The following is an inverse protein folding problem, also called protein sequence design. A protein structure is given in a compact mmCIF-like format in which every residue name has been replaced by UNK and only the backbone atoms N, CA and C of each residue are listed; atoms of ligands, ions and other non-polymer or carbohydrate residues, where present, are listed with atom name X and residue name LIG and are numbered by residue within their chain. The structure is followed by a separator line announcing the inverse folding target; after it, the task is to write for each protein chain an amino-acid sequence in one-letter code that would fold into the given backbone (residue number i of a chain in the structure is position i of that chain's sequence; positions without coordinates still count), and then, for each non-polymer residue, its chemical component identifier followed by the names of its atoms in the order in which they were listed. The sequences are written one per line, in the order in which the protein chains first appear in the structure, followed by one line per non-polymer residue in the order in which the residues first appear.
data_IF_063409698159
#
_entry.id   IF_063409698159
#
_cell.length_a   1.000
_cell.length_b   1.000
_cell.length_c   1.000
_cell.angle_alpha   90.00
_cell.angle_beta   90.00
_cell.angle_gamma   90.00
#
_symmetry.space_group_name_H-M   'P 1'
#
loop_
_entity.id
_entity.type
_entity.pdbx_description
1 polymer ?
#
# COMPACT_ATOMS: atom_id res chain seq x y z
N UNK A 1 17.22 -1.59 -109.99
CA UNK A 1 16.18 -2.66 -109.27
C UNK A 1 17.15 -3.49 -108.22
N UNK A 2 18.23 -4.26 -108.64
CA UNK A 2 19.39 -4.75 -107.82
C UNK A 2 20.24 -4.01 -106.65
N UNK A 3 20.35 -3.00 -106.97
CA UNK A 3 21.23 -2.04 -106.40
C UNK A 3 20.16 -1.15 -105.37
N UNK A 4 19.19 -0.61 -105.53
CA UNK A 4 18.25 -0.37 -104.49
C UNK A 4 17.75 -1.16 -103.35
N UNK A 5 17.51 -2.66 -104.17
CA UNK A 5 17.34 -3.77 -102.95
C UNK A 5 18.88 -4.33 -102.23
N UNK A 6 19.68 -4.03 -102.74
CA UNK A 6 20.45 -4.45 -101.70
C UNK A 6 20.88 -3.10 -100.33
N UNK A 7 20.79 -1.57 -100.99
CA UNK A 7 20.81 -0.80 -100.15
C UNK A 7 19.35 -0.81 -99.09
N UNK A 8 18.52 -0.98 -99.39
CA UNK A 8 17.42 -1.71 -98.12
C UNK A 8 17.46 -2.64 -97.25
N UNK A 9 18.30 -3.51 -98.09
CA UNK A 9 18.76 -4.67 -96.93
C UNK A 9 19.86 -4.28 -95.95
N UNK A 10 20.77 -3.31 -96.32
CA UNK A 10 21.71 -2.46 -95.42
C UNK A 10 21.12 -1.91 -94.94
N UNK A 11 20.48 -0.72 -94.84
CA UNK A 11 19.66 -0.36 -94.26
C UNK A 11 19.09 -0.76 -92.95
N UNK A 12 18.27 -2.07 -93.43
CA UNK A 12 17.44 -3.02 -92.53
C UNK A 12 18.59 -3.57 -91.38
N UNK A 13 19.82 -4.25 -92.17
CA UNK A 13 20.39 -4.88 -91.07
C UNK A 13 21.67 -3.84 -89.86
N UNK A 14 21.78 -2.32 -90.65
CA UNK A 14 21.51 -1.66 -89.71
C UNK A 14 21.21 -0.78 -88.55
N UNK A 15 19.61 -0.82 -88.99
CA UNK A 15 18.87 -0.39 -88.22
C UNK A 15 18.57 -2.00 -87.05
N UNK A 16 18.54 -2.92 -87.86
CA UNK A 16 18.51 -3.68 -86.33
C UNK A 16 20.26 -4.15 -86.10
N UNK A 17 21.29 -4.01 -86.11
CA UNK A 17 22.26 -3.68 -85.21
C UNK A 17 22.19 -2.68 -84.10
N UNK A 18 21.61 -1.49 -85.30
CA UNK A 18 21.51 0.02 -83.91
C UNK A 18 20.51 -0.74 -83.14
N UNK A 19 19.38 -1.04 -83.30
CA UNK A 19 18.40 -1.94 -82.65
C UNK A 19 19.06 -3.11 -81.24
N UNK A 20 19.49 -3.56 -81.87
CA UNK A 20 20.36 -4.44 -81.41
C UNK A 20 21.29 -3.84 -80.29
N UNK A 21 22.33 -3.42 -80.60
CA UNK A 21 23.22 -2.47 -79.66
C UNK A 21 22.20 -2.24 -78.59
N UNK A 22 21.19 -0.71 -79.08
CA UNK A 22 20.40 -0.20 -77.92
C UNK A 22 19.70 -1.36 -76.53
N UNK A 23 18.77 -2.23 -77.46
CA UNK A 23 18.36 -3.12 -76.65
C UNK A 23 19.09 -3.76 -75.74
N UNK A 24 20.66 -4.33 -76.57
CA UNK A 24 21.97 -4.93 -75.37
C UNK A 24 21.99 -3.60 -74.20
N UNK A 25 22.11 -2.22 -74.34
CA UNK A 25 23.22 -1.80 -73.65
C UNK A 25 21.80 -0.88 -72.29
N UNK A 26 20.42 -1.51 -72.87
CA UNK A 26 19.24 -1.03 -72.63
C UNK A 26 18.81 -2.52 -71.42
N UNK A 27 19.26 -3.42 -72.10
CA UNK A 27 19.10 -4.94 -71.00
C UNK A 27 20.30 -5.08 -69.77
N UNK A 28 21.28 -4.30 -70.23
CA UNK A 28 22.48 -4.27 -69.19
C UNK A 28 21.98 -3.29 -68.42
N UNK A 29 20.92 -2.01 -67.93
CA UNK A 29 21.60 -0.54 -67.85
C UNK A 29 21.42 -1.27 -65.92
N UNK A 30 22.49 -1.06 -64.95
CA UNK A 30 22.11 -1.50 -63.87
C UNK A 30 20.98 -0.18 -63.27
N UNK A 31 19.93 -0.93 -62.57
CA UNK A 31 19.52 -0.23 -61.46
C UNK A 31 20.53 0.15 -60.29
N UNK A 32 20.06 1.96 -59.66
CA UNK A 32 20.86 1.88 -58.91
C UNK A 32 19.84 3.21 -57.76
N UNK A 33 20.34 3.11 -56.47
CA UNK A 33 19.92 4.00 -55.62
C UNK A 33 19.82 5.86 -55.57
N UNK A 34 19.63 6.46 -55.05
CA UNK A 34 19.52 8.22 -55.59
C UNK A 34 19.09 8.33 -53.63
N UNK A 35 20.04 8.62 -52.94
CA UNK A 35 20.30 8.79 -51.33
C UNK A 35 19.49 9.78 -50.75
N UNK A 36 19.14 9.66 -49.97
CA UNK A 36 18.53 10.90 -48.94
C UNK A 36 18.58 10.17 -47.00
N UNK A 37 18.92 10.78 -46.01
CA UNK A 37 18.72 10.07 -44.89
C UNK A 37 18.27 9.33 -44.45
N UNK A 38 18.53 8.31 -43.33
CA UNK A 38 18.89 6.79 -43.29
C UNK A 38 18.29 6.42 -41.54
N UNK A 39 17.57 7.82 -40.49
CA UNK A 39 17.16 7.39 -39.60
C UNK A 39 16.08 6.30 -39.59
N UNK A 40 15.71 5.17 -38.49
CA UNK A 40 14.62 4.61 -38.35
C UNK A 40 14.49 4.43 -36.77
N UNK A 41 13.35 4.22 -36.61
CA UNK A 41 13.13 4.79 -35.27
C UNK A 41 13.17 2.86 -34.58
N UNK A 42 13.46 2.56 -33.11
CA UNK A 42 13.85 1.76 -32.62
C UNK A 42 12.41 0.31 -32.50
N UNK A 43 11.86 -0.48 -32.67
CA UNK A 43 11.62 -1.38 -32.73
C UNK A 43 9.81 -1.29 -34.17
N UNK A 44 10.45 -0.35 -34.59
CA UNK A 44 9.16 0.39 -35.92
C UNK A 44 8.69 -0.68 -36.71
N UNK A 45 7.39 -1.40 -36.99
CA UNK A 45 7.41 -2.44 -37.81
C UNK A 45 7.16 -1.77 -39.71
N UNK A 46 8.71 -2.06 -40.23
CA UNK A 46 7.97 -1.71 -41.16
C UNK A 46 9.16 -2.67 -42.51
N UNK A 47 8.71 -2.36 -43.54
CA UNK A 47 9.05 -3.30 -45.10
C UNK A 47 9.86 -2.30 -45.89
N UNK A 48 11.06 -3.04 -46.81
CA UNK A 48 11.62 -2.37 -47.64
C UNK A 48 11.31 -1.49 -48.55
N UNK A 49 9.73 -1.89 -49.28
CA UNK A 49 9.07 -0.81 -49.50
C UNK A 49 8.60 0.04 -49.19
N UNK A 50 8.89 0.24 -48.21
CA UNK A 50 8.63 1.84 -46.97
C UNK A 50 10.27 2.31 -46.95
N UNK A 51 11.12 2.12 -47.46
CA UNK A 51 12.10 2.72 -47.07
C UNK A 51 12.00 4.00 -47.99
N UNK A 52 12.48 5.27 -47.12
CA UNK A 52 12.65 6.43 -48.29
C UNK A 52 13.72 6.44 -49.55
N UNK A 53 13.73 5.63 -50.33
CA UNK A 53 14.69 4.97 -51.38
C UNK A 53 14.03 5.58 -52.76
N UNK A 54 14.54 6.25 -54.03
CA UNK A 54 14.60 6.25 -55.20
C UNK A 54 15.26 5.62 -56.05
N UNK A 55 14.58 5.11 -56.33
CA UNK A 55 15.29 3.60 -57.30
C UNK A 55 15.09 4.23 -59.14
N UNK A 56 16.46 4.50 -59.67
CA UNK A 56 16.74 4.90 -61.16
C UNK A 56 16.83 3.66 -62.02
N UNK A 57 15.92 3.63 -63.33
CA UNK A 57 16.24 2.73 -64.36
C UNK A 57 15.95 0.80 -63.26
N UNK A 58 15.16 1.13 -62.80
CA UNK A 58 14.48 -0.36 -62.06
C UNK A 58 13.36 -0.46 -61.07
N UNK A 59 12.99 -1.47 -60.55
CA UNK A 59 11.78 -1.63 -59.55
C UNK A 59 12.21 -2.39 -58.23
N UNK A 60 11.61 -2.17 -56.90
CA UNK A 60 12.42 -2.91 -55.80
C UNK A 60 11.71 -4.44 -55.93
N UNK A 61 12.04 -5.29 -56.08
CA UNK A 61 11.42 -6.42 -56.02
C UNK A 61 11.33 -7.58 -54.47
N UNK A 62 11.87 -7.16 -53.63
CA UNK A 62 11.92 -7.62 -52.22
C UNK A 62 11.50 -6.66 -51.47
N UNK A 63 10.54 -6.00 -51.93
CA UNK A 63 9.92 -4.68 -50.86
C UNK A 63 8.79 -5.56 -49.69
N UNK A 64 8.36 -6.22 -49.97
CA UNK A 64 7.88 -6.96 -48.59
C UNK A 64 8.61 -7.54 -47.60
N UNK A 65 10.06 -7.71 -47.74
CA UNK A 65 10.69 -8.58 -46.67
C UNK A 65 10.71 -6.97 -45.14
N UNK A 66 10.64 -7.34 -44.24
CA UNK A 66 10.65 -7.00 -42.95
C UNK A 66 12.37 -6.35 -42.87
N UNK A 67 11.68 -4.80 -42.23
CA UNK A 67 13.34 -4.27 -41.63
C UNK A 67 13.52 -3.79 -40.63
N UNK A 68 14.79 -4.97 -40.11
CA UNK A 68 15.51 -4.81 -38.43
C UNK A 68 15.07 -4.19 -38.17
N UNK A 69 14.92 -3.36 -37.00
CA UNK A 69 14.69 -1.88 -36.60
C UNK A 69 15.08 -2.40 -34.77
N UNK A 70 15.28 -3.83 -34.40
CA UNK A 70 14.94 -4.26 -33.11
C UNK A 70 16.21 -3.82 -32.50
N UNK A 71 17.55 -3.33 -32.99
CA UNK A 71 19.09 -3.29 -32.45
C UNK A 71 19.32 -1.32 -32.78
N UNK A 72 19.44 -0.97 -32.25
CA UNK A 72 20.48 0.67 -32.49
C UNK A 72 21.55 0.77 -32.93
N UNK A 73 22.03 1.72 -33.11
CA UNK A 73 23.09 2.31 -34.16
C UNK A 73 22.96 1.21 -35.66
N UNK A 74 24.15 1.09 -36.49
CA UNK A 74 24.35 1.21 -37.97
C UNK A 74 23.64 -0.44 -38.53
N UNK A 75 22.94 -0.35 -39.43
CA UNK A 75 22.56 -1.40 -39.70
C UNK A 75 22.48 -1.68 -40.89
N UNK A 76 22.51 -2.49 -41.72
CA UNK A 76 22.18 -3.01 -43.05
C UNK A 76 21.47 -3.92 -43.70
N UNK A 77 21.18 -3.88 -44.77
CA UNK A 77 20.18 -5.03 -45.65
C UNK A 77 20.05 -4.74 -47.09
N UNK A 78 19.90 -5.27 -47.96
CA UNK A 78 20.49 -6.09 -48.75
C UNK A 78 18.80 -5.73 -49.78
N UNK A 79 18.78 -4.80 -50.79
CA UNK A 79 17.84 -4.76 -51.75
C UNK A 79 18.32 -4.94 -53.10
N UNK A 80 17.35 -6.34 -53.72
CA UNK A 80 17.25 -6.60 -54.76
C UNK A 80 16.40 -5.68 -55.84
N UNK A 81 17.30 -5.38 -56.92
CA UNK A 81 16.27 -4.01 -57.91
C UNK A 81 16.67 -4.48 -59.08
N UNK A 82 15.29 -4.92 -59.91
CA UNK A 82 15.11 -5.62 -61.30
C UNK A 82 14.48 -4.21 -62.40
N UNK A 83 15.41 -4.47 -63.70
CA UNK A 83 15.20 -3.51 -64.79
C UNK A 83 14.10 -4.50 -65.62
N UNK A 84 13.49 -3.29 -66.52
CA UNK A 84 12.44 -3.69 -67.16
C UNK A 84 12.97 -4.86 -68.25
N UNK A 85 13.87 -5.37 -68.08
CA UNK A 85 14.29 -6.48 -69.09
C UNK A 85 14.64 -7.47 -68.40
N UNK A 86 14.54 -7.79 -67.21
CA UNK A 86 14.49 -9.17 -66.08
C UNK A 86 16.34 -9.11 -65.10
N UNK A 87 16.80 -7.81 -65.65
CA UNK A 87 18.42 -8.02 -65.12
C UNK A 87 18.15 -7.74 -63.26
N UNK A 88 18.65 -8.64 -62.33
CA UNK A 88 18.98 -8.57 -61.38
C UNK A 88 20.24 -7.68 -60.61
N UNK A 89 19.99 -6.49 -59.70
CA UNK A 89 21.00 -6.50 -59.06
C UNK A 89 20.96 -6.67 -57.40
N UNK A 90 22.09 -6.80 -56.66
CA UNK A 90 21.68 -6.10 -54.91
C UNK A 90 22.27 -5.09 -54.58
N UNK A 91 21.47 -4.48 -54.37
CA UNK A 91 22.15 -3.28 -53.63
C UNK A 91 22.21 -3.23 -51.72
N UNK A 92 23.80 -3.02 -51.35
CA UNK A 92 23.73 -2.90 -49.62
C UNK A 92 22.91 -1.54 -49.37
N UNK A 93 21.72 -1.62 -48.68
CA UNK A 93 22.13 -0.46 -48.15
C UNK A 93 21.88 -0.04 -46.50
N UNK A 94 22.86 0.70 -46.07
CA UNK A 94 23.01 0.93 -45.06
C UNK A 94 21.85 1.49 -43.93
N UNK A 95 21.67 1.90 -43.07
CA UNK A 95 20.80 2.71 -42.41
C UNK A 95 20.76 2.56 -40.59
N UNK A 96 20.41 3.62 -39.98
CA UNK A 96 20.85 4.07 -38.52
C UNK A 96 19.30 4.23 -37.30
N UNK A 97 19.49 2.93 -36.71
CA UNK A 97 18.24 2.69 -35.82
C UNK A 97 18.73 3.46 -34.62
N UNK A 98 17.82 4.82 -34.20
CA UNK A 98 17.74 5.61 -33.27
C UNK A 98 16.45 5.36 -32.34
N UNK A 99 16.76 5.70 -31.26
CA UNK A 99 15.23 5.62 -30.30
C UNK A 99 14.66 7.65 -30.18
N UNK A 100 13.87 7.69 -30.63
CA UNK A 100 13.30 9.33 -30.41
C UNK A 100 12.02 9.02 -29.78
N UNK A 101 11.72 7.88 -29.26
CA UNK A 101 10.09 8.14 -28.75
C UNK A 101 10.76 8.05 -26.95
N UNK A 102 9.71 9.04 -26.14
CA UNK A 102 10.29 8.97 -25.06
C UNK A 102 9.32 8.31 -23.98
N UNK A 103 9.98 8.06 -22.54
CA UNK A 103 9.52 6.75 -21.41
C UNK A 103 8.02 7.49 -21.39
N UNK A 104 7.18 6.54 -21.13
CA UNK A 104 5.87 6.52 -20.88
C UNK A 104 5.66 6.60 -18.84
N UNK A 105 4.60 7.44 -18.76
CA UNK A 105 4.60 7.58 -17.20
C UNK A 105 3.02 7.18 -17.15
N UNK A 106 2.71 6.22 -16.69
CA UNK A 106 0.98 5.53 -15.98
C UNK A 106 0.91 5.59 -14.67
N UNK A 107 -0.08 5.98 -14.69
CA UNK A 107 -0.94 6.37 -12.91
C UNK A 107 -0.66 7.27 -12.46
N UNK A 108 0.16 8.00 -13.31
CA UNK A 108 0.27 9.96 -12.64
C UNK A 108 -1.16 10.48 -11.81
N UNK A 109 -0.93 10.83 -10.92
CA UNK A 109 -2.49 11.71 -10.41
C UNK A 109 -1.69 12.56 -9.43
N UNK A 110 -3.23 13.27 -8.78
CA UNK A 110 -2.66 14.18 -7.97
C UNK A 110 -2.33 13.33 -6.29
N UNK A 111 -1.90 14.02 -5.62
CA UNK A 111 -1.11 13.12 -4.16
C UNK A 111 -1.63 13.75 -2.89
N UNK A 112 -2.31 13.21 -2.28
CA UNK A 112 -2.64 13.53 -0.78
C UNK A 112 -2.46 12.59 0.26
N UNK A 113 -1.46 13.87 0.87
CA UNK A 113 -0.52 12.73 2.15
C UNK A 113 -0.67 13.69 3.59
N UNK A 114 -0.47 13.18 4.21
CA UNK A 114 -0.56 13.80 5.48
C UNK A 114 1.08 14.34 6.44
N UNK A 115 0.96 15.36 6.75
CA UNK A 115 2.36 15.74 7.10
C UNK A 115 3.29 14.65 8.36
N UNK A 116 4.22 14.77 7.82
CA UNK A 116 5.27 13.63 8.18
C UNK A 116 5.08 12.07 7.89
N UNK A 117 4.11 12.08 6.73
CA UNK A 117 4.12 10.58 6.01
C UNK A 117 5.67 10.31 5.67
N UNK A 118 5.70 8.86 5.03
CA UNK A 118 6.98 8.37 5.20
C UNK A 118 6.48 7.69 3.52
N UNK A 119 5.93 8.27 2.96
CA UNK A 119 4.97 7.12 1.80
C UNK A 119 6.06 7.58 0.76
N UNK A 120 6.40 6.70 -0.28
CA UNK A 120 7.36 6.72 -1.47
C UNK A 120 6.27 7.40 -2.26
N UNK A 121 6.70 8.47 -3.33
CA UNK A 121 5.93 9.38 -3.88
C UNK A 121 5.96 8.36 -5.61
N UNK A 122 6.96 7.87 -5.47
CA UNK A 122 6.81 6.52 -6.77
C UNK A 122 5.82 5.41 -6.75
N UNK A 123 5.07 5.15 -5.69
CA UNK A 123 4.06 4.17 -5.24
C UNK A 123 2.87 3.96 -6.19
N UNK A 124 3.10 2.72 -7.05
CA UNK A 124 1.81 2.53 -8.11
C UNK A 124 1.89 3.40 -9.39
N UNK A 125 3.08 4.06 -9.84
CA UNK A 125 3.74 4.65 -11.12
C UNK A 125 4.20 3.93 -11.62
N UNK A 126 3.84 3.60 -13.40
CA UNK A 126 5.00 2.80 -13.77
C UNK A 126 5.44 3.44 -15.37
N UNK A 127 6.71 3.22 -14.89
CA UNK A 127 7.83 3.95 -16.09
C UNK A 127 7.83 2.32 -17.42
N UNK A 128 7.64 2.81 -18.93
CA UNK A 128 7.87 2.12 -19.55
C UNK A 128 8.37 2.80 -20.51
N UNK A 129 9.05 2.58 -21.79
CA UNK A 129 9.24 2.92 -22.83
C UNK A 129 9.63 1.72 -24.13
N UNK A 130 9.53 2.02 -25.65
CA UNK A 130 9.32 1.44 -26.64
C UNK A 130 10.99 0.45 -26.61
N UNK A 131 12.00 1.21 -25.92
CA UNK A 131 13.24 0.55 -25.65
C UNK A 131 13.53 -0.67 -24.67
N UNK A 132 14.78 -0.41 -25.03
CA UNK A 132 15.33 -1.61 -23.33
C UNK A 132 16.23 -0.82 -22.82
N UNK A 133 16.22 0.58 -22.93
CA UNK A 133 17.75 1.33 -22.52
C UNK A 133 17.10 1.47 -20.86
N UNK A 134 17.83 1.71 -20.29
CA UNK A 134 17.68 2.70 -18.55
C UNK A 134 17.58 3.58 -18.34
N UNK A 135 16.03 3.53 -18.17
CA UNK A 135 15.50 4.97 -17.74
C UNK A 135 15.71 5.60 -16.03
N UNK A 136 16.03 6.76 -15.95
CA UNK A 136 16.63 7.81 -15.29
C UNK A 136 15.43 8.40 -14.31
N UNK A 137 14.83 8.07 -13.23
CA UNK A 137 13.20 8.92 -12.74
C UNK A 137 13.82 9.77 -11.44
N UNK A 138 13.09 11.13 -11.66
CA UNK A 138 13.31 11.92 -10.79
C UNK A 138 11.61 12.62 -10.08
N UNK A 139 11.82 13.54 -9.60
CA UNK A 139 10.72 14.41 -9.27
C UNK A 139 11.34 15.79 -9.03
N UNK A 140 10.94 16.16 -9.57
CA UNK A 140 11.19 17.94 -9.77
C UNK A 140 10.59 18.58 -8.86
N UNK A 141 10.86 20.22 -8.73
CA UNK A 141 10.05 21.08 -7.77
C UNK A 141 10.10 20.85 -6.50
N UNK A 142 10.06 22.30 -5.31
CA UNK A 142 10.38 22.25 -3.96
C UNK A 142 9.09 21.55 -3.20
N UNK A 143 9.01 20.67 -2.24
CA UNK A 143 8.39 20.29 -1.58
C UNK A 143 8.67 19.77 -0.09
N UNK A 144 7.97 19.86 0.59
CA UNK A 144 7.84 19.11 2.05
C UNK A 144 7.08 18.23 2.68
N UNK A 145 7.08 17.05 3.03
CA UNK A 145 6.18 16.44 3.95
C UNK A 145 5.52 17.03 5.22
N UNK A 146 6.80 18.01 5.93
CA UNK A 146 6.92 18.13 7.02
C UNK A 146 6.16 19.42 7.69
N UNK A 147 5.57 20.07 6.20
CA UNK A 147 4.22 21.25 6.62
C UNK A 147 3.50 21.03 5.61
N UNK A 148 1.76 21.25 6.63
CA UNK A 148 0.88 21.19 5.33
C UNK A 148 0.82 22.35 4.51
N UNK A 149 0.10 22.02 3.61
CA UNK A 149 0.23 23.37 2.02
C UNK A 149 0.22 22.00 0.63
N UNK A 150 0.05 22.88 -0.43
CA UNK A 150 -0.05 22.51 -1.41
C UNK A 150 1.26 22.42 -2.26
N UNK A 151 2.02 21.68 -3.40
CA UNK A 151 3.26 21.78 -3.64
C UNK A 151 3.17 21.31 -4.93
N UNK A 152 3.08 21.97 -6.39
CA UNK A 152 3.36 21.41 -7.34
C UNK A 152 4.73 20.68 -7.12
N UNK A 153 5.02 19.42 -8.30
CA UNK A 153 6.31 18.08 -8.27
C UNK A 153 5.87 17.82 -9.68
N UNK A 154 6.84 18.01 -10.60
CA UNK A 154 7.23 17.45 -11.94
C UNK A 154 8.19 15.72 -11.63
N UNK A 155 7.06 15.02 -12.03
CA UNK A 155 7.84 13.54 -12.51
C UNK A 155 8.67 13.49 -13.79
N UNK A 156 9.76 12.76 -13.54
CA UNK A 156 10.61 13.34 -14.62
C UNK A 156 11.27 11.80 -15.24
N UNK A 157 10.77 11.49 -16.48
CA UNK A 157 11.38 9.85 -16.73
C UNK A 157 12.45 10.26 -18.14
N UNK A 158 13.52 9.85 -17.98
CA UNK A 158 14.74 10.41 -19.29
C UNK A 158 15.47 8.96 -19.73
N UNK A 159 15.22 8.37 -20.82
CA UNK A 159 15.56 7.60 -21.06
C UNK A 159 17.25 7.26 -21.42
N UNK A 160 18.42 6.59 -22.10
CA UNK A 160 19.49 6.54 -22.52
C UNK A 160 19.84 6.99 -23.88
N UNK A 161 18.93 7.66 -24.52
CA UNK A 161 19.06 8.41 -25.81
C UNK A 161 18.42 9.53 -25.58
N UNK A 162 18.00 9.86 -24.59
CA UNK A 162 17.65 11.18 -24.22
C UNK A 162 16.32 11.90 -24.43
N UNK A 163 15.53 11.06 -24.69
CA UNK A 163 14.20 11.62 -24.82
C UNK A 163 13.76 11.45 -23.43
N UNK A 164 12.78 12.26 -22.89
CA UNK A 164 11.97 12.88 -21.88
C UNK A 164 10.43 13.00 -21.78
N UNK A 165 10.07 12.39 -20.56
CA UNK A 165 8.60 12.65 -20.92
C UNK A 165 8.40 13.46 -19.24
N UNK A 166 7.52 14.70 -18.86
CA UNK A 166 7.64 15.11 -17.56
C UNK A 166 5.83 15.14 -17.19
N UNK A 167 5.54 14.75 -16.26
CA UNK A 167 4.23 15.20 -15.73
C UNK A 167 3.76 15.77 -14.68
N UNK A 168 3.05 16.79 -14.47
CA UNK A 168 2.85 17.96 -13.58
C UNK A 168 1.78 17.17 -12.57
N UNK A 169 1.66 17.16 -11.41
CA UNK A 169 0.99 16.96 -10.27
C UNK A 169 0.78 17.50 -9.12
N UNK A 170 -0.11 17.73 -8.44
CA UNK A 170 -0.34 18.54 -7.10
C UNK A 170 -0.09 17.43 -5.94
N UNK A 171 0.98 17.85 -4.85
CA UNK A 171 0.96 17.32 -3.52
C UNK A 171 0.51 17.81 -2.84
N UNK A 172 -0.88 17.37 -1.81
CA UNK A 172 -1.67 18.42 -0.98
C UNK A 172 -0.93 17.57 0.32
N UNK A 173 -0.44 18.37 1.21
CA UNK A 173 0.67 17.70 2.54
C UNK A 173 -0.90 18.02 3.28
N UNK A 174 -1.84 17.81 4.01
CA UNK A 174 -3.06 18.05 5.36
C UNK A 174 -1.95 18.03 6.26
N UNK A 175 -2.48 18.91 7.27
CA UNK A 175 -1.94 18.82 8.81
C UNK A 175 -2.51 17.39 9.01
N UNK A 176 -2.07 16.82 10.18
CA UNK A 176 -2.37 15.88 10.87
C UNK A 176 -3.74 15.96 12.01
N UNK A 177 -4.72 15.84 11.20
CA UNK A 177 -6.20 16.16 12.33
C UNK A 177 -5.63 14.92 13.65
N UNK A 178 -5.55 15.84 14.99
CA UNK A 178 -5.46 14.78 15.78
C UNK A 178 -7.23 15.39 16.49
N UNK A 179 -8.47 14.68 16.74
CA UNK A 179 -8.98 14.94 16.68
C UNK A 179 -9.09 15.46 18.46
N UNK A 180 -9.37 16.60 19.11
CA UNK A 180 -9.06 16.90 20.13
C UNK A 180 -10.10 16.24 21.36
N UNK A 181 -9.90 14.82 21.41
CA UNK A 181 -10.21 13.78 22.42
C UNK A 181 -9.68 14.11 23.91
N UNK A 182 -9.66 15.53 24.41
CA UNK A 182 -9.29 16.16 25.43
C UNK A 182 -10.20 15.92 26.70
N UNK A 183 -11.37 15.76 25.93
CA UNK A 183 -12.88 15.19 26.88
C UNK A 183 -13.48 13.64 26.67
N UNK A 184 -13.59 13.49 27.98
CA UNK A 184 -14.12 11.86 28.16
C UNK A 184 -15.86 12.08 27.90
N UNK A 185 -16.08 11.34 26.99
CA UNK A 185 -17.52 11.17 26.63
C UNK A 185 -17.78 10.14 27.56
N UNK A 186 -18.51 10.61 28.75
CA UNK A 186 -19.58 9.67 29.83
C UNK A 186 -20.90 10.30 29.72
N UNK A 187 -21.70 8.97 29.62
CA UNK A 187 -23.58 9.46 29.59
C UNK A 187 -23.98 9.28 31.33
N UNK A 188 -25.09 10.25 31.07
CA UNK A 188 -25.86 10.05 32.51
C UNK A 188 -26.26 9.37 32.76
N UNK A 189 -26.59 8.76 33.87
CA UNK A 189 -27.44 7.93 34.06
C UNK A 189 -28.90 7.74 33.46
N UNK A 190 -29.40 6.87 33.06
CA UNK A 190 -30.99 6.46 32.19
C UNK A 190 -31.14 5.20 32.25
N UNK A 191 -32.72 5.37 32.08
CA UNK A 191 -32.91 4.13 31.34
C UNK A 191 -33.45 4.46 29.97
N UNK A 192 -33.03 3.49 28.61
CA UNK A 192 -33.87 3.88 27.73
C UNK A 192 -33.93 2.69 27.09
N UNK A 193 -35.83 2.55 26.71
CA UNK A 193 -36.42 1.55 25.55
C UNK A 193 -35.85 1.17 24.65
N UNK A 194 -34.65 0.32 23.92
CA UNK A 194 -34.96 0.19 23.05
C UNK A 194 -35.83 -0.17 21.63
N UNK A 195 -35.20 -0.32 20.23
CA UNK A 195 -35.85 -0.60 19.51
C UNK A 195 -36.91 -2.03 19.16
N UNK A 196 -35.96 -3.15 19.92
CA UNK A 196 -36.51 -4.46 20.07
C UNK A 196 -36.98 -4.88 21.68
N UNK A 197 -37.33 -3.48 22.44
CA UNK A 197 -38.22 -3.28 24.04
C UNK A 197 -36.95 -3.74 25.02
N UNK A 198 -35.74 -4.18 24.75
CA UNK A 198 -34.92 -4.35 26.23
C UNK A 198 -34.40 -2.82 27.01
N UNK A 199 -34.51 -3.02 28.02
CA UNK A 199 -34.04 -1.78 28.91
C UNK A 199 -32.52 -1.80 29.04
N UNK A 200 -32.44 -0.67 28.04
CA UNK A 200 -30.82 -0.29 28.51
C UNK A 200 -30.84 0.68 29.44
N UNK A 201 -30.13 0.55 30.83
CA UNK A 201 -29.02 0.98 31.87
C UNK A 201 -28.17 1.29 31.22
N UNK A 202 -27.95 3.05 31.80
CA UNK A 202 -26.52 3.38 32.04
C UNK A 202 -26.47 3.68 33.69
N UNK A 203 -25.38 3.13 33.99
CA UNK A 203 -25.55 3.31 35.34
C UNK A 203 -23.39 3.95 35.85
N UNK A 204 -23.32 5.20 35.97
CA UNK A 204 -22.29 5.47 36.76
C UNK A 204 -21.30 5.72 34.98
N UNK A 205 -22.11 5.90 34.22
CA UNK A 205 -21.29 6.10 32.64
C UNK A 205 -21.41 4.73 32.23
N UNK A 206 -21.85 3.40 32.70
CA UNK A 206 -21.58 2.06 32.33
C UNK A 206 -23.09 1.57 31.59
N UNK A 207 -22.93 2.04 30.45
CA UNK A 207 -24.37 1.06 29.33
C UNK A 207 -24.41 -0.51 29.34
N UNK A 208 -25.70 -0.84 29.73
CA UNK A 208 -25.94 -2.39 30.24
C UNK A 208 -27.07 -2.96 29.56
N UNK A 209 -27.13 -3.72 28.91
CA UNK A 209 -28.76 -4.24 28.68
C UNK A 209 -28.47 -5.89 29.56
N UNK A 210 -29.79 -6.57 30.12
CA UNK A 210 -29.61 -7.78 30.36
C UNK A 210 -28.54 -8.21 31.34
N UNK A 211 -27.26 -7.65 31.57
CA UNK A 211 -25.98 -8.00 32.43
C UNK A 211 -25.04 -7.63 31.58
N UNK A 212 -25.11 -7.68 30.28
CA UNK A 212 -24.08 -7.57 29.29
C UNK A 212 -23.89 -5.93 29.10
N UNK A 213 -22.73 -5.58 29.47
CA UNK A 213 -22.17 -3.97 28.49
C UNK A 213 -21.99 -4.18 27.38
N UNK A 214 -22.76 -2.49 27.12
CA UNK A 214 -22.36 -2.27 25.54
C UNK A 214 -21.52 -1.17 25.33
N UNK A 215 -20.90 -1.58 24.55
CA UNK A 215 -19.78 -0.74 24.11
C UNK A 215 -19.62 -1.06 22.61
N UNK A 216 -19.78 0.54 22.06
CA UNK A 216 -19.93 0.33 20.47
C UNK A 216 -19.43 1.77 20.07
N UNK A 217 -20.37 2.50 18.82
CA UNK A 217 -19.41 3.91 18.41
C UNK A 217 -20.98 4.88 19.05
N UNK A 218 -22.30 4.76 19.58
CA UNK A 218 -22.75 5.01 20.70
C UNK A 218 -22.48 5.15 21.70
N UNK A 219 -22.16 3.90 22.40
CA UNK A 219 -22.22 3.80 23.53
C UNK A 219 -20.90 3.49 24.24
N UNK A 220 -20.28 4.81 24.93
CA UNK A 220 -18.73 4.94 25.58
C UNK A 220 -18.84 4.34 26.91
N UNK A 221 -17.93 3.91 27.26
CA UNK A 221 -17.79 3.88 28.83
C UNK A 221 -16.40 4.45 29.42
N UNK A 222 -16.52 4.96 30.93
CA UNK A 222 -15.04 5.82 31.61
C UNK A 222 -13.93 5.59 31.42
N UNK A 223 -13.16 6.36 30.97
CA UNK A 223 -11.87 6.18 31.11
C UNK A 223 -11.12 5.29 32.11
N UNK A 224 -11.51 5.44 33.16
CA UNK A 224 -10.95 4.68 34.19
C UNK A 224 -11.82 2.81 34.40
N UNK A 225 -12.99 3.01 33.38
CA UNK A 225 -13.18 1.80 33.15
C UNK A 225 -11.86 0.55 32.88
N UNK A 226 -12.34 -0.39 33.70
CA UNK A 226 -11.59 -2.25 32.97
C UNK A 226 -9.74 -1.74 33.61
N UNK A 227 -9.10 -3.09 33.94
CA UNK A 227 -7.76 -3.27 34.21
C UNK A 227 -7.25 -4.31 33.35
N UNK A 228 -7.59 -5.08 32.86
CA UNK A 228 -6.96 -6.26 32.39
C UNK A 228 -8.52 -7.35 31.86
N UNK A 229 -8.33 -8.12 31.45
CA UNK A 229 -9.17 -9.29 30.96
C UNK A 229 -9.81 -9.98 32.11
N UNK A 230 -11.14 -9.80 31.92
CA UNK A 230 -11.87 -10.18 33.24
C UNK A 230 -11.51 -11.78 33.21
N UNK A 231 -12.16 -12.19 34.12
CA UNK A 231 -11.62 -13.92 34.52
C UNK A 231 -12.07 -14.42 33.78
N UNK A 232 -13.47 -14.38 33.76
CA UNK A 232 -14.55 -15.17 33.08
C UNK A 232 -14.14 -14.86 31.37
N UNK A 233 -13.45 -13.52 30.63
CA UNK A 233 -12.92 -14.27 29.53
C UNK A 233 -12.12 -15.18 29.64
N UNK A 234 -10.71 -14.81 30.02
CA UNK A 234 -9.76 -15.45 30.59
C UNK A 234 -9.84 -17.47 30.20
N UNK A 235 -10.67 -17.59 31.31
CA UNK A 235 -11.25 -18.71 31.35
C UNK A 235 -11.39 -19.55 30.30
N UNK A 236 -12.30 -18.68 29.80
CA UNK A 236 -13.19 -19.45 28.36
C UNK A 236 -12.55 -19.00 27.49
N UNK A 237 -11.66 -18.44 27.07
CA UNK A 237 -10.19 -18.14 26.27
C UNK A 237 -9.45 -19.34 26.57
N UNK A 238 -8.83 -19.52 27.31
CA UNK A 238 -8.49 -20.65 27.93
C UNK A 238 -9.00 -22.43 27.31
N UNK A 239 -10.27 -22.22 27.62
CA UNK A 239 -10.82 -23.49 27.33
C UNK A 239 -11.18 -23.70 26.25
N UNK A 240 -11.41 -22.56 25.38
CA UNK A 240 -11.28 -22.71 23.95
C UNK A 240 -10.01 -22.89 23.44
N UNK A 241 -8.85 -22.12 23.97
CA UNK A 241 -7.67 -22.65 22.64
C UNK A 241 -7.46 -24.09 23.52
N UNK A 242 -7.98 -24.48 24.75
CA UNK A 242 -7.53 -26.16 24.85
C UNK A 242 -8.12 -26.49 24.06
N UNK A 243 -9.52 -26.88 23.69
CA UNK A 243 -10.23 -27.64 22.73
C UNK A 243 -9.87 -27.66 21.49
N UNK A 244 -9.40 -26.28 20.75
CA UNK A 244 -8.65 -26.23 19.07
C UNK A 244 -7.32 -27.07 19.48
N UNK A 245 -6.71 -26.96 20.43
CA UNK A 245 -5.39 -27.66 20.55
C UNK A 245 -5.61 -29.11 20.29
N UNK A 246 -6.66 -29.70 20.86
CA UNK A 246 -6.83 -31.11 20.66
C UNK A 246 -7.13 -31.29 19.17
N UNK A 247 -7.75 -30.53 18.49
CA UNK A 247 -7.89 -30.71 16.90
C UNK A 247 -6.74 -30.10 16.51
N UNK A 248 -5.70 -30.02 17.22
CA UNK A 248 -4.41 -29.78 16.19
C UNK A 248 -3.94 -27.81 16.10
N UNK A 249 -5.06 -27.19 16.49
CA UNK A 249 -4.71 -25.66 16.22
C UNK A 249 -4.19 -25.27 16.95
N UNK A 250 -3.98 -23.87 16.57
CA UNK A 250 -3.28 -22.71 17.77
C UNK A 250 -3.88 -21.69 17.59
N UNK A 251 -4.52 -21.53 18.78
CA UNK A 251 -4.91 -20.00 18.89
C UNK A 251 -4.12 -19.41 20.25
N UNK A 252 -3.56 -17.90 19.71
CA UNK A 252 -3.18 -17.26 20.77
C UNK A 252 -3.63 -15.65 20.45
N UNK A 253 -4.37 -15.04 21.71
CA UNK A 253 -4.21 -13.72 22.22
C UNK A 253 -2.98 -12.61 21.78
N UNK A 254 -3.66 -11.98 20.82
CA UNK A 254 -2.63 -11.05 20.09
C UNK A 254 -2.91 -10.01 20.68
N UNK A 255 -4.42 -9.42 21.16
CA UNK A 255 -4.54 -8.42 21.73
C UNK A 255 -5.91 -8.12 22.51
N UNK A 256 -5.30 -8.61 23.89
CA UNK A 256 -6.38 -8.51 24.36
C UNK A 256 -7.32 -7.15 25.37
N UNK A 257 -7.09 -7.05 26.75
CA UNK A 257 -7.58 -5.57 27.32
C UNK A 257 -6.37 -4.60 26.40
N UNK A 258 -7.41 -3.40 26.53
CA UNK A 258 -6.69 -2.09 25.82
C UNK A 258 -7.06 -1.14 27.05
N UNK A 259 -6.44 -0.49 27.88
CA UNK A 259 -7.03 0.96 28.44
C UNK A 259 -7.47 2.30 27.26
N UNK A 260 -8.49 3.04 28.26
CA UNK A 260 -8.49 4.45 27.12
C UNK A 260 -7.48 5.07 26.83
N UNK A 261 -6.03 5.26 27.49
CA UNK A 261 -5.35 5.59 27.08
C UNK A 261 -4.40 5.09 26.00
N UNK A 262 -4.22 3.90 25.70
CA UNK A 262 -3.70 3.18 24.83
C UNK A 262 -4.42 3.30 23.74
N UNK A 263 -5.85 3.15 23.83
CA UNK A 263 -6.54 3.16 22.59
C UNK A 263 -6.45 4.91 21.97
N UNK A 264 -6.63 5.89 22.70
CA UNK A 264 -6.11 7.19 22.66
C UNK A 264 -4.99 7.69 21.70
N UNK A 265 -3.97 6.76 22.20
CA UNK A 265 -2.73 7.02 21.02
C UNK A 265 -2.46 6.23 20.05
N UNK A 266 -3.45 4.86 20.00
CA UNK A 266 -3.85 4.38 18.69
C UNK A 266 -4.41 4.95 17.79
N UNK A 267 -5.87 5.19 18.18
CA UNK A 267 -6.36 5.83 17.47
C UNK A 267 -6.10 7.29 16.82
N UNK A 268 -5.38 7.83 17.54
CA UNK A 268 -4.67 9.62 16.77
C UNK A 268 -3.68 8.69 16.43
N UNK A 269 -2.76 7.78 16.27
CA UNK A 269 -2.07 6.87 15.18
C UNK A 269 -2.49 6.79 13.82
N UNK A 270 -3.66 6.03 14.02
CA UNK A 270 -4.48 5.55 12.68
C UNK A 270 -5.03 7.50 12.18
N UNK A 271 -5.61 7.98 12.57
CA UNK A 271 -6.12 9.02 12.13
C UNK A 271 -4.88 10.12 11.41
N UNK A 272 -3.52 10.21 12.28
CA UNK A 272 -2.58 10.83 11.44
C UNK A 272 -2.33 9.80 10.42
N UNK A 273 -2.45 8.54 10.47
CA UNK A 273 -1.54 8.05 8.91
C UNK A 273 -2.73 7.85 7.97
N UNK A 274 -4.02 7.34 7.97
CA UNK A 274 -5.04 7.34 7.40
C UNK A 274 -5.94 8.10 7.21
N UNK A 275 -6.20 9.33 8.17
CA UNK A 275 -7.31 10.29 8.28
C UNK A 275 -8.60 9.84 9.58
N UNK A 276 -9.19 10.74 9.74
CA UNK A 276 -10.32 10.30 10.98
C UNK A 276 -11.71 9.10 10.30
N UNK A 277 -11.68 9.96 9.01
CA UNK A 277 -12.82 9.05 8.32
C UNK A 277 -12.78 7.89 8.35
N UNK A 278 -11.64 7.59 8.06
CA UNK A 278 -10.99 6.44 7.52
C UNK A 278 -10.86 4.86 9.04
N UNK A 279 -9.82 6.03 9.90
CA UNK A 279 -10.18 5.62 11.06
C UNK A 279 -11.16 4.84 11.93
N UNK A 280 -12.04 5.71 11.55
CA UNK A 280 -13.33 5.76 12.16
C UNK A 280 -14.04 4.32 11.58
N UNK A 281 -13.66 3.64 10.31
CA UNK A 281 -14.09 2.13 9.98
C UNK A 281 -13.69 1.03 11.08
N UNK A 282 -12.31 1.07 11.19
CA UNK A 282 -11.63 0.13 11.66
C UNK A 282 -10.83 0.15 12.90
N UNK A 283 -10.82 1.38 13.34
CA UNK A 283 -10.47 1.61 15.15
C UNK A 283 -11.65 2.45 15.45
N UNK A 284 -11.42 2.65 16.97
CA UNK A 284 -12.47 3.04 18.11
C UNK A 284 -11.50 4.14 18.70
N UNK A 285 -12.21 5.39 18.57
CA UNK A 285 -12.10 6.64 19.08
C UNK A 285 -11.73 6.34 20.97
N UNK A 286 -11.56 6.71 21.93
CA UNK A 286 -10.86 6.06 23.01
C UNK A 286 -12.57 6.26 23.94
N UNK A 287 -12.68 5.02 25.03
CA UNK A 287 -14.23 4.89 25.12
C UNK A 287 -15.01 3.81 24.63
N UNK A 288 -15.02 3.60 23.01
CA UNK A 288 -15.84 3.41 22.32
C UNK A 288 -15.05 2.05 21.57
N UNK A 289 -14.21 1.10 22.35
CA UNK A 289 -13.28 0.05 22.01
C UNK A 289 -13.65 -0.72 22.76
N UNK A 290 -14.65 -1.96 22.62
CA UNK A 290 -14.96 -3.25 23.30
C UNK A 290 -13.47 -4.05 24.06
N UNK A 291 -12.20 -3.66 23.97
CA UNK A 291 -11.12 -4.15 24.15
C UNK A 291 -11.02 -3.44 25.51
N UNK A 292 -11.57 -2.09 26.39
CA UNK A 292 -11.50 -1.37 27.61
C UNK A 292 -12.05 -2.14 28.32
N UNK A 293 -13.14 -3.23 28.06
CA UNK A 293 -14.10 -4.04 28.58
C UNK A 293 -13.23 -4.95 29.54
N UNK A 294 -11.95 -5.34 28.42
CA UNK A 294 -11.59 -6.92 29.38
C UNK A 294 -12.45 -7.93 29.09
N UNK A 295 -13.29 -7.92 28.09
CA UNK A 295 -13.92 -8.94 27.36
C UNK A 295 -13.79 -9.37 25.79
N UNK A 296 -13.31 -8.64 25.25
CA UNK A 296 -12.57 -8.82 23.84
C UNK A 296 -11.11 -9.42 23.18
N UNK A 297 -10.91 -10.11 22.53
CA UNK A 297 -9.78 -10.58 22.01
C UNK A 297 -9.65 -10.67 20.81
N UNK A 298 -8.30 -10.17 20.31
CA UNK A 298 -7.99 -10.28 18.67
C UNK A 298 -6.96 -11.65 18.45
N UNK A 299 -7.38 -12.92 17.96
CA UNK A 299 -6.64 -13.68 17.67
C UNK A 299 -5.71 -13.84 16.67
N UNK A 300 -4.46 -14.28 17.25
CA UNK A 300 -3.36 -15.13 16.15
C UNK A 300 -3.03 -13.27 14.97
N UNK A 301 -3.24 -13.62 13.62
CA UNK A 301 -2.64 -12.71 13.22
C UNK A 301 -3.97 -11.81 12.73
N UNK A 302 -4.05 -10.60 12.90
CA UNK A 302 -4.98 -9.61 13.15
C UNK A 302 -4.90 -8.49 11.49
N UNK A 303 -5.52 -9.77 10.77
CA UNK A 303 -5.47 -9.45 9.39
C UNK A 303 -7.02 -10.57 8.52
N UNK A 304 -7.57 -9.87 7.38
CA UNK A 304 -8.19 -10.58 6.96
C UNK A 304 -8.10 -12.08 6.54
N UNK A 305 -7.09 -11.97 6.31
CA UNK A 305 -6.37 -13.88 5.71
C UNK A 305 -6.74 -14.58 6.95
N UNK A 306 -6.98 -13.92 8.07
CA UNK A 306 -7.28 -14.76 8.72
C UNK A 306 -8.31 -15.65 8.92
N UNK A 307 -9.46 -15.29 8.23
CA UNK A 307 -10.60 -16.16 7.29
C UNK A 307 -10.39 -17.43 6.74
N UNK A 308 -9.27 -17.23 6.48
CA UNK A 308 -8.71 -18.52 5.37
C UNK A 308 -7.75 -19.49 6.05
N UNK A 309 -7.77 -19.30 7.31
CA UNK A 309 -6.97 -19.89 7.97
C UNK A 309 -7.53 -21.44 8.75
N UNK A 310 -7.23 -22.27 8.94
CA UNK A 310 -7.96 -23.57 9.71
C UNK A 310 -8.44 -22.94 11.48
N UNK A 311 -7.32 -21.89 11.44
CA UNK A 311 -8.00 -21.52 12.94
C UNK A 311 -9.00 -20.50 12.65
N UNK A 312 -9.25 -19.61 11.77
CA UNK A 312 -10.21 -18.73 11.79
C UNK A 312 -11.57 -19.31 11.34
N UNK A 313 -11.42 -20.04 10.85
CA UNK A 313 -12.80 -20.96 10.04
C UNK A 313 -12.96 -21.98 11.13
N UNK A 314 -12.26 -22.62 12.30
CA UNK A 314 -12.60 -22.73 13.53
C UNK A 314 -13.26 -22.29 14.32
N UNK A 315 -12.68 -21.26 14.85
CA UNK A 315 -13.41 -20.04 15.33
C UNK A 315 -15.09 -19.21 15.23
N UNK A 316 -14.96 -19.35 13.73
CA UNK A 316 -16.14 -18.85 13.14
C UNK A 316 -17.29 -19.48 13.73
N UNK A 317 -17.02 -20.97 13.50
CA UNK A 317 -17.84 -21.80 13.88
C UNK A 317 -18.38 -22.40 14.94
N UNK A 318 -17.02 -22.13 16.16
CA UNK A 318 -16.86 -22.93 17.66
C UNK A 318 -16.96 -21.83 18.47
N UNK A 319 -16.63 -20.41 18.59
CA UNK A 319 -16.45 -19.45 19.69
C UNK A 319 -17.17 -19.53 20.19
N UNK A 320 -18.48 -19.23 20.23
CA UNK A 320 -19.87 -19.33 20.66
C UNK A 320 -20.30 -20.34 21.33
N UNK A 321 -19.54 -21.25 21.75
CA UNK A 321 -19.69 -23.00 22.50
C UNK A 321 -19.00 -22.54 23.82
N UNK A 322 -18.34 -21.18 23.80
CA UNK A 322 -17.26 -20.59 24.79
C UNK A 322 -17.98 -19.27 25.48
N UNK A 323 -18.94 -18.89 24.81
CA UNK A 323 -19.35 -17.63 24.93
C UNK A 323 -18.74 -16.24 24.17
N UNK A 324 -17.97 -16.79 23.00
CA UNK A 324 -17.52 -16.06 22.74
C UNK A 324 -18.22 -15.29 20.89
N UNK A 325 -18.60 -14.39 20.30
CA UNK A 325 -19.02 -13.81 19.34
C UNK A 325 -17.77 -13.44 18.61
N UNK A 326 -18.21 -13.51 17.37
CA UNK A 326 -17.12 -12.95 16.09
C UNK A 326 -18.38 -11.53 15.93
N UNK A 327 -17.60 -10.61 16.82
CA UNK A 327 -18.38 -8.92 16.73
C UNK A 327 -18.16 -8.41 15.82
N UNK A 328 -17.47 -8.20 15.30
CA UNK A 328 -17.37 -7.54 13.71
C UNK A 328 -17.89 -8.81 12.51
N UNK A 329 -19.26 -9.17 12.08
CA UNK A 329 -19.21 -10.22 11.27
C UNK A 329 -18.91 -9.84 9.55
N UNK A 330 -19.04 -10.38 8.76
CA UNK A 330 -19.14 -9.83 7.44
C UNK A 330 -20.21 -9.20 6.94
N UNK A 331 -19.81 -8.23 5.90
CA UNK A 331 -21.32 -7.98 5.58
C UNK A 331 -22.06 -7.33 6.56
N UNK A 332 -21.96 -6.67 7.74
CA UNK A 332 -22.30 -5.96 9.21
C UNK A 332 -22.48 -4.82 9.14
N UNK A 333 -20.89 -4.36 8.32
CA UNK A 333 -20.47 -3.33 8.82
C UNK A 333 -21.49 -1.73 8.92
N UNK A 334 -22.21 -1.96 8.30
CA UNK A 334 -23.47 -0.84 8.08
C UNK A 334 -24.50 -0.60 9.41
N UNK A 335 -24.31 -1.78 10.19
CA UNK A 335 -24.85 -1.89 11.43
C UNK A 335 -23.77 -1.69 12.57
N UNK A 336 -23.36 -2.75 12.80
CA UNK A 336 -21.48 -2.35 13.81
C UNK A 336 -20.78 -0.88 13.04
N UNK A 337 -21.26 -0.57 12.48
CA UNK A 337 -19.43 0.10 12.09
C UNK A 337 -18.24 0.18 12.08
N UNK A 338 -17.96 -1.24 12.10
CA UNK A 338 -16.84 -1.84 12.22
C UNK A 338 -16.76 -2.92 10.78
N UNK A 339 -15.74 -2.57 10.13
CA UNK A 339 -15.17 -3.20 9.15
C UNK A 339 -15.24 -4.77 9.46
N UNK A 340 -15.43 -6.04 8.54
CA UNK A 340 -15.24 -7.27 9.07
C UNK A 340 -14.19 -7.18 9.67
N UNK A 341 -14.31 -8.13 10.99
CA UNK A 341 -12.72 -8.58 11.49
C UNK A 341 -13.33 -10.05 12.40
N UNK A 342 -12.37 -11.13 11.21
CA UNK A 342 -12.43 -12.41 11.66
C UNK A 342 -11.71 -12.88 12.97
N UNK A 343 -10.58 -12.10 13.43
CA UNK A 343 -10.11 -12.35 14.70
C UNK A 343 -10.73 -11.81 15.90
N UNK A 344 -12.02 -11.07 15.53
CA UNK A 344 -11.86 -10.12 16.87
C UNK A 344 -13.38 -10.47 17.32
N UNK A 345 -12.82 -11.47 18.50
CA UNK A 345 -14.18 -12.45 19.78
C UNK A 345 -14.38 -11.45 20.84
N UNK A 346 -15.67 -11.30 20.92
CA UNK A 346 -16.45 -10.41 22.24
C UNK A 346 -17.11 -11.56 22.79
N UNK A 347 -16.52 -11.70 24.39
CA UNK A 347 -17.19 -12.64 25.52
C UNK A 347 -18.64 -12.26 25.68
N UNK A 348 -19.70 -12.77 25.98
CA UNK A 348 -21.29 -12.50 26.24
C UNK A 348 -22.01 -13.41 26.61
N UNK A 349 -21.14 -14.40 27.28
CA UNK A 349 -21.03 -15.64 27.72
C UNK A 349 -22.30 -16.89 26.82
N UNK A 350 -22.02 -18.62 27.30
CA UNK A 350 -22.21 -19.45 26.03
C UNK A 350 -24.14 -18.70 25.80
N UNK A 351 -24.95 -18.69 26.35
CA UNK A 351 -26.65 -18.57 25.68
C UNK A 351 -26.57 -17.54 25.04
N UNK A 352 -25.83 -16.51 25.18
CA UNK A 352 -26.42 -15.38 24.56
C UNK A 352 -25.23 -15.32 23.42
N UNK A 353 -24.18 -16.03 23.02
CA UNK A 353 -23.49 -15.89 22.13
C UNK A 353 -23.79 -17.44 20.95
N UNK A 354 -24.51 -18.10 21.82
CA UNK A 354 -25.51 -19.67 21.52
C UNK A 354 -26.68 -18.96 20.48
N UNK A 355 -27.21 -17.70 20.77
CA UNK A 355 -28.51 -17.26 20.27
C UNK A 355 -28.10 -16.71 19.01
N UNK A 356 -27.06 -15.83 19.52
CA UNK A 356 -26.26 -15.07 18.56
C UNK A 356 -25.90 -15.88 17.16
N UNK A 357 -25.11 -16.65 17.67
CA UNK A 357 -24.34 -17.54 16.51
C UNK A 357 -25.10 -18.25 15.60
N UNK A 358 -26.76 -18.01 15.39
CA UNK A 358 -27.70 -18.27 14.56
C UNK A 358 -27.47 -19.60 13.69
N UNK A 359 -26.96 -20.62 13.37
CA UNK A 359 -26.47 -21.28 12.89
C UNK A 359 -25.52 -21.02 11.59
N UNK A 360 -24.84 -20.35 12.12
CA UNK A 360 -23.40 -19.51 11.29
C UNK A 360 -23.80 -18.34 10.52
N UNK A 361 -24.96 -18.13 11.05
CA UNK A 361 -25.56 -16.71 10.44
C UNK A 361 -25.38 -15.30 11.54
N UNK A 362 -23.98 -15.29 12.02
CA UNK A 362 -23.89 -14.34 13.17
C UNK A 362 -24.99 -12.89 12.95
N UNK A 363 -25.65 -12.71 13.97
CA UNK A 363 -26.74 -12.45 14.40
C UNK A 363 -25.86 -10.80 15.44
N UNK A 364 -25.63 -9.47 14.92
CA UNK A 364 -25.02 -8.18 15.84
C UNK A 364 -25.44 -8.29 17.58
N UNK A 365 -24.86 -7.88 18.15
CA UNK A 365 -25.53 -6.96 19.48
C UNK A 365 -26.91 -6.01 18.94
N UNK A 366 -26.19 -5.26 17.77
CA UNK A 366 -26.84 -3.97 17.32
C UNK A 366 -28.53 -4.85 16.97
N UNK A 367 -28.47 -5.42 16.08
CA UNK A 367 -29.58 -6.11 15.81
C UNK A 367 -30.19 -6.86 16.72
N UNK A 368 -29.73 -7.48 17.74
CA UNK A 368 -30.01 -8.35 18.74
C UNK A 368 -31.32 -7.55 19.79
N UNK A 369 -30.31 -6.41 20.08
CA UNK A 369 -30.74 -5.77 21.25
C UNK A 369 -31.63 -4.20 20.56
N UNK A 370 -31.34 -4.31 19.47
CA UNK A 370 -32.35 -2.85 19.01
C UNK A 370 -31.76 -1.53 19.45
N UNK A 371 -30.72 -1.69 19.26
CA UNK A 371 -29.55 -0.39 19.48
C UNK A 371 -28.54 0.04 18.11
N UNK A 372 -27.97 1.44 18.68
CA UNK A 372 -27.16 1.89 17.18
C UNK A 372 -26.22 1.90 17.42
N UNK A 373 -25.08 1.94 16.43
CA UNK A 373 -23.50 2.04 16.60
C UNK A 373 -23.53 3.14 15.63
N UNK A 374 -23.61 4.63 15.78
CA UNK A 374 -23.32 5.91 14.88
C UNK A 374 -22.19 6.82 16.27
N UNK A 375 -21.59 7.19 16.36
CA UNK A 375 -20.73 8.28 16.80
C UNK A 375 -21.68 9.33 17.10
N UNK A 376 -21.69 9.92 18.14
CA UNK A 376 -22.68 10.88 19.02
C UNK A 376 -22.24 12.41 17.91
N UNK A 377 -23.64 13.16 17.65
CA UNK A 377 -23.06 14.24 16.57
C UNK A 377 -22.41 15.34 17.74
N UNK A 378 -23.31 15.05 19.01
CA UNK A 378 -22.22 16.35 20.04
C UNK A 378 -20.81 15.63 20.93
N UNK A 379 -20.36 14.54 20.30
CA UNK A 379 -19.19 14.25 21.02
C UNK A 379 -17.98 15.40 20.79
N UNK A 380 -18.18 15.93 19.74
CA UNK A 380 -17.09 17.54 19.97
C UNK A 380 -17.09 18.44 21.33
N UNK A 381 -18.55 18.24 21.60
CA UNK A 381 -19.17 19.30 22.31
C UNK A 381 -19.34 19.02 23.82
N UNK A 382 -19.82 17.82 24.08
CA UNK A 382 -19.97 17.40 25.49
C UNK A 382 -18.86 17.00 26.38
N UNK A 383 -18.47 18.25 27.32
CA UNK A 383 -17.54 18.66 28.27
C UNK A 383 -18.37 17.60 29.59
N UNK A 384 -16.94 16.60 29.39
CA UNK A 384 -17.37 16.26 31.20
C UNK A 384 -17.32 17.73 32.31
N UNK A 385 -17.99 18.13 33.09
CA UNK A 385 -17.62 19.44 33.80
C UNK A 385 -15.96 18.83 34.47
N UNK A 386 -15.45 19.73 34.55
CA UNK A 386 -13.97 19.49 35.50
C UNK A 386 -14.76 19.65 36.81
N UNK A 387 -14.47 18.32 37.44
CA UNK A 387 -15.03 18.56 39.04
C UNK A 387 -13.45 19.29 39.71
N UNK A 388 -13.26 20.53 39.87
CA UNK A 388 -12.57 21.09 41.11
C UNK A 388 -12.45 20.57 42.18
N UNK A 389 -11.07 20.43 42.34
CA UNK A 389 -10.88 19.58 43.65
C UNK A 389 -11.69 20.88 44.58
N UNK A 390 -12.81 20.65 45.44
CA UNK A 390 -13.79 20.82 46.57
C UNK A 390 -12.20 21.44 47.52
N UNK A 391 -12.10 23.02 47.69
CA UNK A 391 -10.55 23.21 48.57
C UNK A 391 -11.71 23.56 49.87
N UNK A 392 -11.56 22.72 51.21
CA UNK A 392 -12.32 22.31 52.35
C UNK A 392 -11.78 23.38 52.71
N UNK A 393 -12.71 24.78 52.91
CA UNK A 393 -12.19 26.03 53.89
C UNK A 393 -12.02 26.01 55.24
N UNK A 394 -10.59 25.70 55.86
CA UNK A 394 -10.28 26.29 56.85
C UNK A 394 -10.37 24.65 57.45
N UNK A 395 -8.70 24.53 58.00
CA UNK A 395 -7.87 23.70 58.97
C UNK A 395 -6.91 24.47 59.13
N UNK A 396 -7.27 25.79 59.82
CA UNK A 396 -5.84 26.13 60.01
C UNK A 396 -4.50 25.46 61.22
N UNK A 397 -3.73 24.61 60.28
CA UNK A 397 -2.62 24.71 61.89
C UNK A 397 -1.52 25.09 62.09
N UNK A 398 -1.53 25.49 63.15
CA UNK A 398 -0.58 26.43 63.65
C UNK A 398 0.55 25.50 63.78
N UNK A 399 1.92 26.36 63.35
CA UNK A 399 3.29 25.41 63.20
C UNK A 399 3.52 26.10 64.21
N UNK A 400 4.53 24.91 65.36
CA UNK A 400 5.21 25.32 66.66
C UNK A 400 6.65 25.55 65.79
N UNK A 401 7.26 26.70 66.87
CA UNK A 401 8.48 26.94 66.85
C UNK A 401 9.22 25.83 67.06
N UNK A 402 10.82 25.92 66.68
CA UNK A 402 12.02 25.06 67.46
C UNK A 402 12.98 26.21 66.77
N UNK A 403 13.53 26.40 69.02
CA UNK A 403 14.96 27.09 69.03
C UNK A 403 15.48 26.11 68.99
N UNK A 404 16.96 26.36 68.36
CA UNK A 404 18.20 26.33 69.25
C UNK A 404 18.61 24.59 69.07
N UNK A 405 20.40 24.82 68.51
CA UNK A 405 21.62 25.22 69.20
C UNK A 405 22.42 24.28 68.33
N UNK A 406 23.78 25.28 68.61
CA UNK A 406 25.16 24.72 67.85
C UNK A 406 25.79 24.20 68.48
N UNK A 407 26.75 22.78 68.20
CA UNK A 407 27.94 22.46 68.81
C UNK A 407 28.73 22.01 67.99
N UNK A 408 30.13 21.90 67.64
CA UNK A 408 31.49 21.59 67.06
C UNK A 408 31.61 19.73 66.98
N UNK A 409 32.14 19.60 65.87
CA UNK A 409 33.93 18.88 65.70
C UNK A 409 34.25 17.54 66.01
N UNK A 410 34.38 16.40 65.70
CA UNK A 410 35.92 16.24 65.22
C UNK A 410 34.80 14.35 64.49
N UNK A 411 36.19 13.87 63.54
CA UNK A 411 35.83 12.88 62.69
C UNK A 411 36.15 11.32 63.35
N UNK A 412 35.57 10.73 62.12
CA UNK A 412 36.09 9.02 61.91
C UNK A 412 35.91 8.21 60.54
N UNK A 413 37.07 8.24 59.84
CA UNK A 413 36.93 6.67 58.78
C UNK A 413 36.67 6.71 57.55
N UNK A 414 36.95 6.89 56.84
CA UNK A 414 37.44 6.78 55.27
C UNK A 414 37.26 5.14 54.77
N UNK A 415 36.50 4.20 54.17
CA UNK A 415 36.84 3.10 53.55
C UNK A 415 38.03 2.52 52.35
N UNK A 416 38.71 1.56 52.74
CA UNK A 416 40.06 1.55 52.15
C UNK A 416 39.70 1.00 50.24
N UNK A 417 40.74 1.55 49.50
CA UNK A 417 40.91 0.86 48.62
C UNK A 417 41.53 0.32 48.06
N UNK A 418 41.86 -0.99 47.38
CA UNK A 418 42.86 -1.84 46.83
C UNK A 418 43.74 -3.19 46.90
N UNK A 419 44.65 -3.63 45.97
CA UNK A 419 44.28 -4.49 44.90
C UNK A 419 44.69 -5.45 44.49
N UNK A 420 44.99 -6.36 44.09
CA UNK A 420 45.95 -7.13 42.86
C UNK A 420 45.95 -8.92 42.77
N UNK A 421 45.74 -9.55 42.08
CA UNK A 421 46.40 -11.02 41.12
C UNK A 421 46.52 -11.88 42.15
N UNK A 422 46.01 -13.49 41.59
CA UNK A 422 47.05 -14.24 40.21
C UNK A 422 46.44 -14.81 39.52
N UNK A 423 46.63 -15.19 38.51
CA UNK A 423 46.18 -16.10 37.16
C UNK A 423 47.64 -17.12 37.34
N UNK A 424 47.72 -18.24 37.09
CA UNK A 424 48.04 -19.05 35.75
C UNK A 424 47.55 -20.48 35.28
N UNK A 425 46.45 -20.51 34.37
CA UNK A 425 46.97 -21.00 32.67
C UNK A 425 46.90 -22.51 32.78
N UNK A 426 46.28 -22.91 31.81
CA UNK A 426 46.24 -24.22 30.73
C UNK A 426 45.13 -24.83 30.42
N UNK A 427 44.94 -24.49 28.81
CA UNK A 427 45.29 -25.10 27.60
C UNK A 427 44.45 -26.50 27.68
N UNK A 428 43.43 -26.98 27.08
CA UNK A 428 43.78 -27.25 25.85
C UNK A 428 42.34 -27.51 24.86
N UNK A 429 41.99 -27.13 23.71
CA UNK A 429 41.46 -27.78 22.32
C UNK A 429 40.71 -28.46 22.35
N UNK A 430 39.70 -28.72 21.58
CA UNK A 430 38.85 -29.10 19.93
C UNK A 430 37.98 -28.07 19.35
N UNK A 431 38.43 -27.66 18.09
CA UNK A 431 37.50 -27.54 17.10
C UNK A 431 36.03 -29.24 16.70
N UNK A 432 35.45 -28.37 15.70
CA UNK A 432 35.03 -27.75 15.03
C UNK A 432 33.80 -28.05 14.86
N UNK A 433 33.24 -27.67 13.63
CA UNK A 433 31.80 -27.63 12.89
C UNK A 433 30.64 -26.89 12.37
N UNK A 434 31.44 -25.76 11.41
CA UNK A 434 30.22 -25.57 10.48
C UNK A 434 29.60 -26.19 9.46
N UNK A 435 28.24 -26.22 9.36
CA UNK A 435 27.55 -26.88 7.69
C UNK A 435 26.39 -25.89 7.80
N UNK A 436 26.13 -25.18 7.10
CA UNK A 436 25.51 -24.48 6.23
C UNK A 436 23.69 -24.49 6.71
#
# INVERSE_FOLDING_TARGET
MKKAIGLIVALAVAACAIGGFMYLNASTAVPSIIEHSHQLELNSEMTLADLPISISKGTLINGESVVTTSKLGKNEVILILENEYGFKCDHMYSYEVVDTTAPVLENVTDITLQKGSTSDLWDGIVVSDNSEEEITTSIEGEYTLQTSGTYAITYVAVDASGNETREEVTLTVKEVYVPDLTHEYVWDDQEIITNNGYTLKIQDGIPSIDGIIIVNKTYSIPSTFGNGLTADTLTAFNTMRTEAAAEGLTLWNASGYRSYTYQKGLYNNYCARRGQSAADTFSARPGFSEHQLGMAIDLNTITQEFKNTAEGQWVANNCYKYGFIIRYPEGKDHITGYIYEPWHIRYVGVDLATILYNGGEWITLEEYYGIESVYPSDYATKKKPVVEPVIDPEVEEDEPAVEDEVHEDDPVEEPSTDPVEDQPTDEEDSEEGVIL
#
